data_IF_003057913344
#
_entry.id   IF_003057913344
#
_cell.length_a   1.000
_cell.length_b   1.000
_cell.length_c   1.000
_cell.angle_alpha   90.00
_cell.angle_beta   90.00
_cell.angle_gamma   90.00
#
_symmetry.space_group_name_H-M   'P 1'
#
loop_
_entity.id
_entity.type
_entity.pdbx_description
1 polymer ?
#
# COMPACT_ATOMS: atom_id res chain seq x y z
N UNK A 1 -37.54 -16.54 42.11
CA UNK A 1 -37.52 -14.98 42.13
C UNK A 1 -36.64 -14.97 43.23
N UNK A 2 -35.20 -14.55 42.69
CA UNK A 2 -34.28 -14.09 43.39
C UNK A 2 -34.13 -12.85 42.97
N UNK A 3 -33.70 -11.70 43.57
CA UNK A 3 -33.38 -10.20 43.24
C UNK A 3 -31.95 -10.25 43.29
N UNK A 4 -30.86 -9.67 42.32
CA UNK A 4 -30.03 -9.19 42.78
C UNK A 4 -29.48 -7.85 42.11
N UNK A 5 -29.80 -7.18 42.52
CA UNK A 5 -29.52 -5.50 42.37
C UNK A 5 -28.48 -5.39 42.80
N UNK A 6 -27.26 -4.66 41.79
CA UNK A 6 -26.37 -4.29 41.84
C UNK A 6 -26.30 -2.96 41.21
N UNK A 7 -26.12 -1.78 41.97
CA UNK A 7 -25.72 -0.80 41.43
C UNK A 7 -24.38 -0.49 41.73
N UNK A 8 -23.03 0.26 41.12
CA UNK A 8 -22.20 0.77 41.12
C UNK A 8 -21.64 1.73 39.99
N UNK A 9 -20.96 2.89 40.17
CA UNK A 9 -21.51 4.01 39.51
C UNK A 9 -20.48 4.35 38.76
N UNK A 10 -21.03 5.51 37.65
CA UNK A 10 -20.50 6.57 36.56
C UNK A 10 -18.82 7.35 37.57
N UNK A 11 -17.97 6.54 36.62
CA UNK A 11 -16.71 7.74 36.84
C UNK A 11 -16.51 8.37 35.84
N UNK A 12 -16.83 9.74 35.41
CA UNK A 12 -16.28 11.31 34.61
C UNK A 12 -14.81 10.97 35.00
N UNK A 13 -14.36 10.72 33.54
CA UNK A 13 -12.62 11.68 33.32
C UNK A 13 -13.00 12.40 32.45
N UNK A 14 -12.76 13.49 32.37
CA UNK A 14 -12.16 14.52 31.24
C UNK A 14 -11.38 14.93 31.65
N UNK A 15 -10.37 14.48 30.79
CA UNK A 15 -9.12 15.46 30.42
C UNK A 15 -9.61 16.07 29.25
N UNK A 16 -8.75 17.17 29.42
CA UNK A 16 -8.89 18.68 28.39
C UNK A 16 -7.41 18.82 28.50
N UNK A 17 -6.49 18.07 27.14
CA UNK A 17 -5.25 19.48 27.00
C UNK A 17 -5.40 19.76 25.77
N UNK A 18 -5.41 21.29 25.81
CA UNK A 18 -5.24 22.02 25.02
C UNK A 18 -3.57 21.87 24.61
N UNK A 19 -3.27 21.47 23.67
CA UNK A 19 -1.86 21.98 22.75
C UNK A 19 -2.07 22.69 21.62
N UNK A 20 -0.75 23.71 22.20
CA UNK A 20 -0.48 24.98 21.35
C UNK A 20 0.55 24.19 20.31
N UNK A 21 -0.17 24.57 18.74
CA UNK A 21 1.22 24.78 17.56
C UNK A 21 2.35 25.74 17.49
N UNK A 22 3.19 24.74 17.74
CA UNK A 22 4.73 25.26 17.23
C UNK A 22 4.82 25.48 15.84
N UNK A 23 4.81 26.23 14.90
CA UNK A 23 5.15 26.66 13.48
C UNK A 23 6.58 26.34 13.41
N UNK A 24 7.79 25.02 13.18
CA UNK A 24 8.85 25.40 13.17
C UNK A 24 9.20 26.26 11.76
N UNK A 25 9.90 26.71 11.32
CA UNK A 25 10.29 27.66 9.73
C UNK A 25 11.42 26.31 9.48
N UNK A 26 10.99 26.02 8.24
CA UNK A 26 12.08 25.24 7.61
C UNK A 26 12.74 25.94 6.85
N UNK A 27 14.18 25.38 6.72
CA UNK A 27 15.15 26.22 6.14
C UNK A 27 15.41 26.23 4.78
N UNK A 28 15.85 27.43 4.21
CA UNK A 28 15.74 27.47 2.82
C UNK A 28 17.41 26.41 2.28
N UNK A 29 16.30 26.04 1.27
CA UNK A 29 16.90 24.69 0.56
C UNK A 29 18.61 25.76 -0.54
N UNK A 30 20.05 25.67 -0.12
CA UNK A 30 20.98 25.81 -0.87
C UNK A 30 21.01 25.45 -2.30
N UNK A 31 21.49 26.26 -3.25
CA UNK A 31 22.04 25.29 -4.27
C UNK A 31 22.97 24.49 -4.10
N UNK A 32 22.32 22.95 -4.54
CA UNK A 32 23.59 22.58 -4.67
C UNK A 32 24.16 22.35 -6.38
N UNK A 33 25.07 23.04 -5.90
CA UNK A 33 25.87 22.86 -7.47
C UNK A 33 26.57 21.64 -7.62
N UNK A 34 26.05 20.19 -8.30
CA UNK A 34 26.63 19.58 -8.93
C UNK A 34 28.22 19.49 -8.96
N UNK A 35 29.11 19.45 -8.51
CA UNK A 35 30.10 18.77 -9.13
C UNK A 35 29.93 17.42 -9.18
N UNK A 36 30.13 17.15 -10.47
CA UNK A 36 29.88 15.29 -10.72
C UNK A 36 31.47 15.40 -10.76
N UNK A 37 31.70 14.26 -9.97
CA UNK A 37 32.84 13.55 -10.13
C UNK A 37 33.34 12.89 -11.58
N UNK A 38 34.09 13.31 -12.27
CA UNK A 38 34.23 12.61 -13.53
C UNK A 38 35.07 10.89 -13.00
N UNK A 39 34.11 9.81 -13.30
CA UNK A 39 34.35 8.83 -12.69
C UNK A 39 36.12 8.74 -13.71
N UNK A 40 37.05 8.63 -12.46
CA UNK A 40 38.04 8.16 -12.97
C UNK A 40 38.19 6.72 -13.00
N UNK A 41 38.69 6.20 -14.61
CA UNK A 41 38.09 4.81 -14.58
C UNK A 41 39.96 3.99 -13.75
N UNK A 42 39.36 3.38 -12.92
CA UNK A 42 40.47 3.05 -12.08
C UNK A 42 41.25 1.42 -12.87
N UNK A 43 42.15 2.08 -13.46
CA UNK A 43 43.11 1.04 -14.01
C UNK A 43 43.29 0.09 -13.70
N UNK A 44 42.58 -1.23 -14.08
CA UNK A 44 42.47 -2.55 -13.00
C UNK A 44 43.90 -2.97 -13.80
N UNK A 45 44.90 -2.33 -14.27
CA UNK A 45 46.37 -2.85 -14.99
C UNK A 45 47.69 -3.39 -14.19
N UNK A 46 47.56 -3.05 -12.82
CA UNK A 46 48.57 -3.24 -11.90
C UNK A 46 48.38 -4.89 -11.35
N UNK A 47 47.24 -5.57 -11.72
CA UNK A 47 47.16 -6.99 -10.30
C UNK A 47 47.46 -8.17 -11.19
N UNK A 48 47.82 -7.92 -12.20
CA UNK A 48 47.86 -9.46 -13.32
C UNK A 48 49.26 -10.60 -13.04
N UNK A 49 48.30 -11.64 -12.15
CA UNK A 49 49.39 -12.35 -11.37
C UNK A 49 50.40 -12.97 -13.19
N UNK A 50 51.86 -13.17 -12.65
CA UNK A 50 52.95 -13.28 -13.87
C UNK A 50 52.91 -14.44 -14.39
N UNK A 51 52.66 -15.48 -14.19
CA UNK A 51 52.20 -16.73 -14.29
C UNK A 51 50.66 -17.22 -15.37
N UNK A 52 49.90 -16.30 -16.21
CA UNK A 52 49.20 -16.61 -16.36
C UNK A 52 49.12 -17.56 -18.33
N UNK A 53 48.54 -18.41 -17.84
CA UNK A 53 48.52 -19.32 -19.32
C UNK A 53 48.65 -18.62 -20.45
N UNK A 54 48.93 -18.80 -21.67
CA UNK A 54 49.20 -17.89 -22.67
C UNK A 54 47.64 -18.09 -23.38
N UNK A 55 46.71 -19.09 -23.27
CA UNK A 55 44.99 -18.75 -23.56
C UNK A 55 44.25 -17.88 -22.74
N UNK A 56 44.82 -17.84 -21.82
CA UNK A 56 44.11 -16.47 -20.74
C UNK A 56 44.30 -15.10 -20.99
N UNK A 57 45.94 -14.98 -21.50
CA UNK A 57 46.15 -13.79 -22.15
C UNK A 57 45.59 -12.93 -23.21
N UNK A 58 45.83 -14.33 -24.37
CA UNK A 58 45.28 -13.50 -25.58
C UNK A 58 43.64 -13.61 -25.60
N UNK A 59 42.51 -14.33 -24.02
CA UNK A 59 41.13 -13.99 -23.79
C UNK A 59 41.07 -12.16 -23.30
N UNK A 60 42.02 -11.89 -22.24
CA UNK A 60 42.24 -10.77 -21.81
C UNK A 60 42.03 -9.52 -22.58
N UNK A 61 43.39 -9.96 -23.44
CA UNK A 61 43.83 -8.95 -24.76
C UNK A 61 42.72 -8.64 -25.85
N UNK A 62 41.66 -9.80 -25.84
CA UNK A 62 40.92 -9.67 -26.83
C UNK A 62 39.33 -9.04 -26.21
N UNK A 63 39.58 -8.62 -24.73
CA UNK A 63 38.27 -8.72 -23.72
C UNK A 63 38.49 -6.68 -24.15
N UNK A 64 39.80 -6.32 -23.66
CA UNK A 64 40.29 -5.40 -23.52
C UNK A 64 40.06 -4.35 -25.03
N UNK A 65 40.93 -4.75 -26.14
CA UNK A 65 40.39 -4.80 -27.39
C UNK A 65 39.02 -4.16 -27.48
N UNK A 66 37.94 -4.95 -27.20
CA UNK A 66 36.31 -4.62 -27.49
C UNK A 66 36.42 -3.48 -26.50
N UNK A 67 36.38 -3.99 -24.96
CA UNK A 67 35.97 -2.11 -24.36
C UNK A 67 37.09 -1.12 -24.94
N UNK A 68 38.25 -0.84 -25.21
CA UNK A 68 38.89 0.61 -25.77
C UNK A 68 38.01 0.71 -27.03
N UNK A 69 37.71 0.25 -27.96
CA UNK A 69 36.36 0.32 -29.30
C UNK A 69 35.24 0.82 -29.34
N UNK A 70 34.57 0.50 -27.91
CA UNK A 70 33.53 1.69 -27.01
C UNK A 70 33.46 2.86 -27.03
N UNK A 71 34.84 2.82 -26.25
CA UNK A 71 35.43 4.56 -25.55
C UNK A 71 35.36 5.53 -26.89
N UNK A 72 35.61 4.79 -27.69
CA UNK A 72 36.18 5.88 -28.98
C UNK A 72 35.30 6.88 -29.87
N UNK A 73 33.48 6.24 -29.72
CA UNK A 73 32.66 7.14 -30.26
C UNK A 73 32.72 8.60 -29.32
N UNK A 74 33.06 9.31 -30.05
CA UNK A 74 33.19 11.02 -29.49
C UNK A 74 32.13 11.03 -30.09
N UNK A 75 31.51 11.52 -29.04
CA UNK A 75 30.03 12.29 -29.56
C UNK A 75 30.50 14.06 -29.60
N UNK A 76 30.28 14.15 -31.37
CA UNK A 76 30.00 15.54 -31.58
C UNK A 76 28.82 15.79 -30.91
N UNK A 77 29.11 16.68 -29.44
CA UNK A 77 28.07 17.55 -29.01
C UNK A 77 28.22 19.01 -29.00
N UNK A 78 27.39 19.46 -30.98
CA UNK A 78 27.16 20.31 -30.51
C UNK A 78 26.00 20.90 -29.50
N UNK A 79 26.28 21.38 -28.45
CA UNK A 79 25.47 21.93 -27.12
C UNK A 79 23.86 22.37 -28.00
N UNK A 80 22.96 21.70 -28.28
CA UNK A 80 21.48 21.46 -28.07
C UNK A 80 20.96 22.75 -27.71
N UNK A 81 20.35 23.95 -28.37
CA UNK A 81 19.83 25.07 -27.67
C UNK A 81 18.92 24.40 -26.41
N UNK A 82 18.81 24.86 -25.31
CA UNK A 82 18.71 24.47 -23.90
C UNK A 82 17.27 24.96 -24.41
N UNK A 83 16.12 23.95 -24.42
CA UNK A 83 15.05 23.87 -24.87
C UNK A 83 14.54 23.04 -23.59
N UNK A 84 13.90 24.66 -22.56
CA UNK A 84 13.18 24.72 -21.60
C UNK A 84 12.21 23.03 -21.73
N UNK A 85 12.33 22.50 -20.32
CA UNK A 85 11.48 21.23 -20.19
C UNK A 85 10.12 22.20 -20.79
N UNK A 86 9.33 21.02 -21.10
CA UNK A 86 7.90 21.78 -21.21
C UNK A 86 7.30 21.85 -19.91
N UNK A 87 6.68 22.52 -19.67
CA UNK A 87 5.73 22.79 -18.37
C UNK A 87 5.01 21.42 -17.97
N UNK A 88 5.18 20.79 -17.22
CA UNK A 88 4.80 19.56 -17.26
C UNK A 88 3.24 19.53 -16.85
N UNK A 89 2.68 19.48 -17.84
CA UNK A 89 0.64 19.90 -17.25
C UNK A 89 0.64 18.63 -16.06
N UNK A 90 -0.14 19.05 -15.32
CA UNK A 90 -0.57 18.09 -13.94
C UNK A 90 -0.95 17.16 -14.45
N UNK A 91 -0.68 15.60 -14.01
CA UNK A 91 -1.60 14.34 -15.32
C UNK A 91 -2.99 14.51 -14.17
N UNK A 92 -4.06 14.42 -15.41
CA UNK A 92 -5.91 14.54 -14.32
C UNK A 92 -5.48 13.34 -13.20
N UNK A 93 -5.96 13.67 -12.21
CA UNK A 93 -5.91 12.69 -11.18
C UNK A 93 -7.12 11.66 -11.40
N UNK A 94 -6.66 10.88 -12.06
CA UNK A 94 -7.86 9.55 -12.29
C UNK A 94 -8.97 9.12 -11.10
N UNK A 95 -9.86 9.78 -10.79
CA UNK A 95 -10.72 9.47 -9.94
C UNK A 95 -11.35 7.94 -10.13
N UNK A 96 -10.35 7.22 -9.19
CA UNK A 96 -11.45 5.71 -9.65
C UNK A 96 -12.59 5.98 -8.49
N UNK A 97 -13.68 5.13 -9.57
CA UNK A 97 -14.35 4.79 -9.00
C UNK A 97 -14.81 4.18 -7.35
N UNK A 98 -15.36 4.87 -6.26
CA UNK A 98 -16.23 4.32 -5.20
C UNK A 98 -17.17 3.18 -5.14
N UNK A 99 -17.33 2.47 -4.35
CA UNK A 99 -18.43 1.67 -4.39
C UNK A 99 -17.84 -0.06 -4.29
N UNK A 100 -19.11 -0.82 -4.42
CA UNK A 100 -18.54 -2.49 -4.59
C UNK A 100 -18.45 -2.74 -6.19
N UNK A 101 -17.78 -4.01 -5.88
CA UNK A 101 -16.85 -4.35 -7.27
C UNK A 101 -16.48 -6.00 -6.99
N UNK A 102 -17.06 -6.62 -9.02
CA UNK A 102 -16.93 -7.96 -8.40
C UNK A 102 -15.83 -8.45 -9.09
N UNK A 103 -15.05 -8.24 -9.91
CA UNK A 103 -13.43 -8.73 -9.74
C UNK A 103 -12.43 -7.73 -9.37
N UNK A 104 -12.53 -7.66 -8.58
CA UNK A 104 -11.21 -7.61 -7.08
C UNK A 104 -9.88 -8.77 -7.78
N UNK A 105 -8.78 -8.12 -8.15
CA UNK A 105 -7.76 -8.53 -8.84
C UNK A 105 -6.70 -7.93 -7.72
N UNK A 106 -6.44 -8.46 -7.10
CA UNK A 106 -4.72 -8.09 -5.78
C UNK A 106 -4.41 -9.62 -5.70
N UNK A 107 -2.96 -9.32 -4.66
CA UNK A 107 -1.91 -10.21 -4.31
C UNK A 107 -2.89 -11.20 -3.21
N UNK A 108 -3.52 -10.74 -2.52
CA UNK A 108 -3.85 -11.29 -1.41
C UNK A 108 -4.91 -12.66 -1.47
N UNK A 109 -4.41 -13.58 -2.42
CA UNK A 109 -4.79 -14.59 -2.72
C UNK A 109 -4.78 -15.76 -2.05
N UNK A 110 -3.61 -15.68 -1.07
CA UNK A 110 -3.02 -16.47 -0.25
C UNK A 110 -3.67 -16.71 1.17
N UNK A 111 -4.52 -15.71 1.48
CA UNK A 111 -5.01 -15.71 3.00
C UNK A 111 -7.07 -16.02 2.75
N UNK A 112 -7.43 -15.62 1.32
CA UNK A 112 -8.67 -15.10 1.21
C UNK A 112 -9.14 -15.72 0.26
N UNK A 113 -10.38 -16.52 -0.10
CA UNK A 113 -10.79 -16.61 -1.59
C UNK A 113 -12.26 -15.52 -1.83
N UNK A 114 -11.21 -14.42 -2.56
CA UNK A 114 -12.28 -13.25 -2.79
C UNK A 114 -13.82 -13.68 -3.45
N UNK A 115 -14.56 -13.32 -2.51
CA UNK A 115 -16.24 -13.46 -3.13
C UNK A 115 -16.07 -11.56 -3.94
N UNK A 116 -15.69 -10.67 -3.48
CA UNK A 116 -15.99 -9.85 -3.81
C UNK A 116 -15.28 -8.02 -3.10
N UNK A 117 -15.13 -6.99 -3.15
CA UNK A 117 -14.67 -5.74 -2.44
C UNK A 117 -15.06 -4.67 -2.56
N UNK A 118 -14.87 -4.03 -1.80
CA UNK A 118 -15.82 -2.65 -1.82
C UNK A 118 -14.53 -1.38 -1.37
N UNK A 119 -14.64 -0.47 -2.12
CA UNK A 119 -13.71 0.79 -1.64
C UNK A 119 -14.60 2.08 -1.64
N UNK A 120 -13.61 2.88 -0.67
CA UNK A 120 -14.48 4.04 -0.40
C UNK A 120 -13.15 5.09 0.32
N UNK A 121 -13.39 6.15 0.37
CA UNK A 121 -12.50 7.15 0.59
C UNK A 121 -13.57 7.98 1.85
N UNK A 122 -12.59 8.04 3.12
CA UNK A 122 -12.66 8.58 4.36
C UNK A 122 -12.07 9.83 4.44
N UNK A 123 -12.29 11.23 4.50
CA UNK A 123 -11.65 12.35 3.97
C UNK A 123 -10.08 12.39 2.97
N UNK A 124 -9.07 11.96 3.05
CA UNK A 124 -8.05 11.82 2.26
C UNK A 124 -7.36 10.54 2.27
N UNK A 125 -8.13 9.13 2.70
CA UNK A 125 -7.71 8.07 3.27
C UNK A 125 -8.54 7.21 2.51
N UNK A 126 -7.98 6.53 1.20
CA UNK A 126 -8.39 5.64 0.66
C UNK A 126 -8.27 4.10 0.89
N UNK A 127 -9.48 3.37 1.45
CA UNK A 127 -10.00 2.59 2.06
C UNK A 127 -10.44 1.50 1.43
N UNK A 128 -9.95 -0.08 1.14
CA UNK A 128 -10.30 -1.16 0.44
C UNK A 128 -10.79 -2.09 1.21
N UNK A 129 -11.51 -2.90 0.90
CA UNK A 129 -12.34 -4.21 1.94
C UNK A 129 -12.19 -5.41 0.88
N UNK A 130 -11.84 -6.83 1.43
CA UNK A 130 -11.90 -7.49 0.15
C UNK A 130 -12.86 -8.59 1.39
N UNK A 131 -13.91 -8.98 0.94
CA UNK A 131 -14.79 -10.21 1.11
C UNK A 131 -14.49 -11.46 0.60
N UNK A 132 -14.88 -12.44 1.75
CA UNK A 132 -14.73 -13.92 0.73
C UNK A 132 -14.52 -14.80 1.87
N UNK A 133 -14.37 -16.25 1.61
CA UNK A 133 -13.65 -17.63 2.51
C UNK A 133 -12.25 -17.21 3.26
N UNK A 134 -12.21 -17.21 4.62
CA UNK A 134 -10.59 -17.93 4.36
C UNK A 134 -10.47 -19.05 4.48
N UNK A 135 -8.84 -18.62 3.39
CA UNK A 135 -8.56 -20.28 3.32
C UNK A 135 -7.95 -21.43 4.53
N UNK A 136 -7.73 -20.81 5.32
CA UNK A 136 -7.00 -21.45 6.47
C UNK A 136 -8.40 -22.21 7.35
N UNK A 137 -9.68 -21.89 7.50
CA UNK A 137 -10.93 -22.25 8.33
C UNK A 137 -12.34 -21.36 7.24
N UNK A 138 -12.45 -22.33 5.67
CA UNK A 138 -13.44 -22.00 5.03
C UNK A 138 -14.73 -21.85 5.35
N UNK A 139 -14.89 -22.76 6.89
CA UNK A 139 -16.50 -22.14 7.52
C UNK A 139 -16.48 -21.08 8.04
N UNK A 140 -15.49 -19.96 8.16
CA UNK A 140 -15.42 -18.55 8.13
C UNK A 140 -15.39 -17.64 7.78
N UNK A 141 -16.29 -16.49 7.13
CA UNK A 141 -15.97 -14.81 6.65
C UNK A 141 -15.03 -14.68 6.90
N UNK A 142 -14.54 -13.67 6.07
CA UNK A 142 -13.28 -13.30 6.27
C UNK A 142 -12.78 -11.78 5.43
N UNK A 143 -13.19 -10.53 6.07
CA UNK A 143 -12.68 -9.34 5.43
C UNK A 143 -10.93 -9.08 5.86
N UNK A 144 -10.58 -8.45 5.01
CA UNK A 144 -9.38 -7.82 4.55
C UNK A 144 -9.10 -6.37 4.62
N UNK A 145 -9.23 -5.42 5.70
CA UNK A 145 -9.33 -4.05 5.23
C UNK A 145 -7.40 -3.80 5.20
N UNK A 146 -7.80 -2.84 4.39
CA UNK A 146 -6.48 -2.46 3.44
C UNK A 146 -6.51 -0.75 3.57
N UNK A 147 -5.88 0.60 4.30
CA UNK A 147 -5.97 1.64 4.29
C UNK A 147 -4.36 2.30 3.43
N UNK A 148 -4.77 3.32 2.83
CA UNK A 148 -3.35 3.99 2.09
C UNK A 148 -3.87 5.75 2.38
N UNK A 149 -2.37 5.73 3.41
CA UNK A 149 -1.91 6.99 3.92
C UNK A 149 -2.18 8.61 2.70
N UNK A 150 -2.86 9.35 3.35
CA UNK A 150 -2.76 10.59 2.51
C UNK A 150 -1.56 10.63 1.58
N UNK A 151 -0.48 10.34 1.95
CA UNK A 151 0.85 10.17 1.41
C UNK A 151 0.76 9.32 0.29
N UNK A 152 0.20 8.17 -0.44
CA UNK A 152 -0.12 7.17 -1.11
C UNK A 152 0.62 5.73 -0.59
N UNK A 153 1.14 5.80 1.14
CA UNK A 153 1.89 4.90 1.73
C UNK A 153 0.58 3.76 1.81
N UNK A 154 0.93 2.40 1.52
CA UNK A 154 -0.14 1.96 1.80
C UNK A 154 0.30 0.71 3.00
N UNK A 155 -0.84 0.89 3.87
CA UNK A 155 -0.43 0.13 5.22
C UNK A 155 -0.51 -1.29 5.32
N UNK A 156 -0.57 -1.69 6.07
CA UNK A 156 -0.65 -3.08 6.51
C UNK A 156 -1.85 -3.91 6.61
N UNK A 157 -2.49 -5.06 5.82
CA UNK A 157 -3.31 -5.44 5.80
C UNK A 157 -3.91 -6.36 6.94
N UNK A 158 -4.94 -6.08 7.52
CA UNK A 158 -5.88 -6.15 8.78
C UNK A 158 -6.83 -7.00 8.33
N UNK A 159 -7.45 -8.13 9.30
CA UNK A 159 -8.08 -9.69 9.07
C UNK A 159 -8.94 -9.46 10.01
N UNK A 160 -10.23 -9.37 9.81
CA UNK A 160 -11.54 -9.63 10.40
C UNK A 160 -12.35 -11.04 9.82
N UNK A 161 -12.37 -11.82 10.92
CA UNK A 161 -13.18 -13.18 11.00
C UNK A 161 -14.36 -12.21 11.28
N UNK A 162 -15.93 -13.15 10.59
CA UNK A 162 -16.93 -13.30 11.01
C UNK A 162 -17.25 -13.46 12.50
N UNK A 163 -18.16 -13.26 13.19
CA UNK A 163 -18.51 -13.43 14.63
C UNK A 163 -18.95 -14.93 14.66
N UNK A 164 -19.53 -15.28 13.76
CA UNK A 164 -20.20 -16.69 13.75
C UNK A 164 -20.04 -17.13 12.21
N UNK A 165 -19.88 -18.90 12.15
CA UNK A 165 -19.26 -19.55 11.42
C UNK A 165 -20.58 -19.41 10.11
N UNK A 166 -20.55 -18.68 9.24
CA UNK A 166 -21.67 -19.33 7.96
C UNK A 166 -21.22 -19.07 6.74
N UNK A 167 -19.97 -19.46 6.53
CA UNK A 167 -18.90 -19.63 4.85
C UNK A 167 -18.20 -18.62 5.10
N UNK A 168 -18.32 -18.46 3.17
CA UNK A 168 -18.37 -17.08 2.69
C UNK A 168 -18.95 -16.04 2.55
N UNK A 169 -18.07 -14.87 3.25
CA UNK A 169 -18.89 -13.43 3.15
C UNK A 169 -18.49 -12.42 1.63
N UNK A 170 -20.00 -11.89 0.99
CA UNK A 170 -19.82 -10.67 0.01
C UNK A 170 -20.61 -9.48 0.94
N UNK A 171 -19.78 -8.63 0.42
CA UNK A 171 -20.34 -7.21 0.71
C UNK A 171 -21.64 -6.83 -0.47
N UNK A 172 -22.43 -6.84 0.16
CA UNK A 172 -24.34 -6.75 -0.41
C UNK A 172 -24.45 -5.02 -0.45
N UNK A 173 -24.11 -4.26 0.21
CA UNK A 173 -24.45 -2.77 0.58
C UNK A 173 -23.62 -1.73 1.47
N UNK A 174 -23.59 -0.47 1.05
CA UNK A 174 -22.50 0.39 2.20
C UNK A 174 -23.49 1.31 2.84
N UNK A 175 -24.01 1.98 3.94
CA UNK A 175 -24.31 2.99 4.32
C UNK A 175 -23.12 3.64 4.92
N UNK A 176 -22.41 4.70 4.47
CA UNK A 176 -21.08 5.45 5.16
C UNK A 176 -20.19 4.69 5.17
N UNK A 177 -19.88 4.20 6.79
CA UNK A 177 -19.00 3.58 6.76
C UNK A 177 -19.21 2.45 7.50
N UNK A 178 -20.42 1.88 7.23
CA UNK A 178 -20.90 0.59 7.98
C UNK A 178 -21.09 -0.38 6.70
N UNK A 179 -20.59 -1.29 6.45
CA UNK A 179 -20.74 -2.26 5.34
C UNK A 179 -21.94 -3.10 5.78
N UNK A 180 -23.20 -3.61 5.05
CA UNK A 180 -23.84 -4.75 4.91
C UNK A 180 -23.29 -5.97 4.09
N UNK A 181 -23.15 -7.07 5.12
CA UNK A 181 -22.12 -8.35 4.49
C UNK A 181 -22.85 -9.32 4.96
N UNK A 182 -23.34 -10.08 3.79
CA UNK A 182 -24.26 -11.58 3.76
C UNK A 182 -23.47 -12.95 3.48
N UNK A 183 -23.90 -13.68 4.22
CA UNK A 183 -22.98 -15.13 4.06
C UNK A 183 -23.41 -15.94 3.41
N UNK A 184 -22.84 -17.20 2.78
CA UNK A 184 -23.37 -18.17 1.71
C UNK A 184 -24.53 -18.61 2.32
N UNK A 185 -25.14 -19.02 3.56
CA UNK A 185 -26.22 -19.26 4.48
C UNK A 185 -27.55 -18.46 4.42
N UNK A 186 -27.16 -16.75 4.14
CA UNK A 186 -28.17 -16.03 3.72
C UNK A 186 -27.60 -14.98 5.13
N UNK A 187 -26.72 -15.21 5.76
CA UNK A 187 -26.86 -14.65 7.68
C UNK A 187 -26.13 -12.99 7.12
N UNK A 188 -27.08 -12.36 8.00
CA UNK A 188 -26.24 -10.95 7.89
C UNK A 188 -25.40 -10.45 8.96
N UNK A 189 -24.68 -10.05 8.53
CA UNK A 189 -23.88 -8.57 9.60
C UNK A 189 -23.54 -7.60 8.91
N UNK A 190 -23.11 -6.30 9.93
CA UNK A 190 -22.46 -5.12 9.51
C UNK A 190 -21.26 -4.74 10.67
N UNK A 191 -20.44 -4.42 9.66
CA UNK A 191 -19.46 -3.80 9.82
C UNK A 191 -19.12 -2.50 9.62
N UNK A 192 -18.41 -2.12 11.02
CA UNK A 192 -17.76 -0.62 10.79
C UNK A 192 -16.78 -0.66 10.60
N UNK A 193 -16.38 -0.10 9.28
CA UNK A 193 -14.96 0.23 8.81
C UNK A 193 -14.22 1.05 9.55
N UNK A 194 -14.55 2.19 9.98
CA UNK A 194 -13.84 3.10 10.55
C UNK A 194 -13.67 2.34 12.55
N UNK A 195 -14.50 2.07 13.33
CA UNK A 195 -14.26 1.55 14.27
C UNK A 195 -13.17 -0.05 14.09
N UNK A 196 -13.70 -0.72 13.29
CA UNK A 196 -12.96 -1.70 12.52
C UNK A 196 -13.68 -3.10 13.59
N UNK A 197 -14.94 -3.10 13.69
CA UNK A 197 -15.56 -3.65 14.34
C UNK A 197 -17.01 -4.21 13.59
N UNK A 198 -17.04 -5.54 14.36
CA UNK A 198 -18.31 -6.13 13.98
C UNK A 198 -19.65 -5.03 14.53
N UNK A 199 -20.94 -4.91 14.07
CA UNK A 199 -21.87 -4.41 15.22
C UNK A 199 -22.89 -5.66 15.20
N UNK A 200 -23.26 -5.23 16.45
CA UNK A 200 -23.77 -6.15 17.17
C UNK A 200 -25.57 -6.44 15.81
N UNK A 201 -25.91 -7.46 15.64
CA UNK A 201 -27.38 -8.01 15.15
C UNK A 201 -28.04 -7.49 15.48
N UNK A 202 -28.70 -6.88 15.02
CA UNK A 202 -30.08 -5.83 15.72
C UNK A 202 -31.51 -7.08 15.07
N UNK A 203 -31.74 -7.77 15.83
CA UNK A 203 -33.14 -8.50 15.74
C UNK A 203 -33.95 -7.55 15.94
N UNK A 204 -34.47 -7.38 14.33
CA UNK A 204 -35.64 -6.62 14.45
C UNK A 204 -36.55 -7.75 14.19
N UNK A 205 -37.45 -7.45 15.26
CA UNK A 205 -38.46 -8.53 15.41
C UNK A 205 -39.89 -8.44 14.14
N UNK A 206 -40.01 -9.45 13.37
CA UNK A 206 -40.50 -9.47 12.63
C UNK A 206 -42.35 -8.90 13.08
N UNK A 207 -43.10 -8.24 12.53
CA UNK A 207 -44.27 -7.89 12.95
C UNK A 207 -45.28 -9.23 12.54
#
# INVERSE_FOLDING_TARGET
MRYFTILAPLLCLAIVLSGCGTIVNAPSQGAFAADVPTPTIIGLQDDLPPNLPDEKRDFLEREQRLVQTHVARQTDHTPSPITMPPTVSPVPQQIRPTGIFEDCREDYYQYIRIENCWWSIFGQTPVRVWAGADLSETSHGLLILLSTTAEGKIGEPTFYTTPTNHGAIEVIGADGPVLQVQAEDGTRFDFDVLERTWLPTVLTPTP
#
